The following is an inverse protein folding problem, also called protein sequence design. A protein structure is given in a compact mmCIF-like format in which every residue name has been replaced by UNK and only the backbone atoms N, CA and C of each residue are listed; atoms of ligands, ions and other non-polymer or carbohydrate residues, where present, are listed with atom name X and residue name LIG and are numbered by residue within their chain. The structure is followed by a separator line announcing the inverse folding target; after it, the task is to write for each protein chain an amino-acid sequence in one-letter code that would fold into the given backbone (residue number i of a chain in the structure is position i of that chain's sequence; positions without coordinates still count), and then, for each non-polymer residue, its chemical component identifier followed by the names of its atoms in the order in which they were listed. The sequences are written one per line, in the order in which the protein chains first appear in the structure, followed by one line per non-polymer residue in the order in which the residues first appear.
data_IF_744536267452
#
_entry.id   IF_744536267452
#
_cell.length_a   1.000
_cell.length_b   1.000
_cell.length_c   1.000
_cell.angle_alpha   90.00
_cell.angle_beta   90.00
_cell.angle_gamma   90.00
#
_symmetry.space_group_name_H-M   'P 1'
#
loop_
_entity.id
_entity.type
_entity.pdbx_description
1 polymer ?
#
# COMPACT_ATOMS: atom_id res chain seq x y z
N UNK A 1 10.67 18.12 -8.82
CA UNK A 1 9.57 17.74 -8.67
C UNK A 1 9.79 17.08 -7.01
N UNK A 2 8.91 17.43 -6.42
CA UNK A 2 8.79 16.85 -5.15
C UNK A 2 7.77 15.40 -5.06
N UNK A 3 8.54 14.54 -5.40
CA UNK A 3 7.71 13.25 -5.00
C UNK A 3 7.15 12.64 -3.83
N UNK A 4 7.38 13.55 -2.41
CA UNK A 4 7.02 13.16 -1.39
C UNK A 4 5.35 13.33 -0.71
N UNK A 5 5.11 12.48 -0.17
CA UNK A 5 3.84 12.63 0.10
C UNK A 5 3.68 11.88 1.66
N UNK A 6 2.21 12.02 2.02
CA UNK A 6 2.11 11.52 3.80
C UNK A 6 1.05 10.83 3.85
N UNK A 7 0.06 10.37 2.21
CA UNK A 7 -0.88 9.58 2.16
C UNK A 7 -0.73 8.43 2.36
N UNK A 8 -1.94 7.55 2.68
CA UNK A 8 -1.94 6.09 3.06
C UNK A 8 -1.91 5.61 1.86
N UNK A 9 -0.71 4.34 0.84
CA UNK A 9 -1.28 3.41 -0.30
C UNK A 9 -1.50 2.66 0.06
N UNK A 10 -2.64 1.46 0.04
CA UNK A 10 -2.90 0.23 0.08
C UNK A 10 -2.36 -0.82 -1.01
N UNK A 11 -0.99 -1.35 -0.54
CA UNK A 11 -0.91 -2.35 -2.10
C UNK A 11 -1.41 -3.68 -1.78
N UNK A 12 -1.67 -4.29 -3.01
CA UNK A 12 -2.74 -5.73 -3.19
C UNK A 12 -1.32 -6.66 -4.37
N UNK A 13 -0.78 -7.83 -3.13
CA UNK A 13 -0.38 -7.78 -4.41
C UNK A 13 0.20 -9.68 -3.89
N UNK A 14 -0.35 -10.85 -4.34
CA UNK A 14 -0.03 -12.13 -4.52
C UNK A 14 1.11 -12.32 -3.44
N UNK A 15 2.68 -11.99 -4.32
CA UNK A 15 3.81 -12.20 -4.22
C UNK A 15 4.47 -11.25 -3.02
N UNK A 16 4.96 -12.15 -2.22
CA UNK A 16 5.76 -11.22 -0.98
C UNK A 16 6.93 -10.13 -1.18
N UNK A 17 7.89 -10.69 -2.08
CA UNK A 17 8.85 -9.69 -2.43
C UNK A 17 8.18 -8.68 -3.43
N UNK A 18 7.17 -9.12 -3.71
CA UNK A 18 6.60 -7.67 -4.70
C UNK A 18 6.27 -6.63 -3.45
N UNK A 19 5.87 -6.76 -2.96
CA UNK A 19 5.07 -6.27 -1.43
C UNK A 19 6.11 -5.90 -0.76
N UNK A 20 7.13 -6.28 -0.45
CA UNK A 20 8.36 -5.66 0.00
C UNK A 20 8.95 -4.91 -0.64
N UNK A 21 8.79 -4.81 -1.83
CA UNK A 21 9.82 -3.95 -2.99
C UNK A 21 8.92 -2.89 -2.81
N UNK A 22 7.56 -2.54 -2.67
CA UNK A 22 6.52 -1.55 -2.75
C UNK A 22 6.62 -0.61 -1.34
N UNK A 23 6.92 -1.44 -0.39
CA UNK A 23 6.84 -0.89 0.85
C UNK A 23 7.97 0.11 1.07
N UNK A 24 9.32 -0.78 0.33
CA UNK A 24 10.04 -0.02 0.41
C UNK A 24 10.51 1.61 -0.55
N UNK A 25 9.97 1.04 -1.87
CA UNK A 25 9.82 2.28 -2.42
C UNK A 25 9.03 3.77 -2.14
N UNK A 26 7.41 3.10 -1.72
CA UNK A 26 6.84 4.17 -1.41
C UNK A 26 6.73 4.82 -0.06
N UNK A 27 7.20 4.05 0.77
CA UNK A 27 7.75 4.75 2.16
C UNK A 27 9.51 5.48 2.08
N UNK A 28 9.70 5.41 1.41
CA UNK A 28 11.16 6.29 0.82
C UNK A 28 10.72 7.53 0.90
N UNK A 29 9.26 7.28 -0.34
CA UNK A 29 9.04 8.87 -0.56
C UNK A 29 8.02 9.41 0.44
N UNK A 30 7.66 8.79 1.45
CA UNK A 30 6.82 9.50 2.47
C UNK A 30 5.28 9.25 3.37
N UNK A 31 5.48 8.04 1.76
CA UNK A 31 3.68 8.06 2.00
C UNK A 31 3.78 6.85 3.21
N UNK A 32 2.53 6.24 3.84
CA UNK A 32 2.08 5.24 4.58
C UNK A 32 1.89 4.39 3.93
N UNK A 33 2.21 2.93 4.40
CA UNK A 33 2.02 1.72 3.33
C UNK A 33 1.25 0.44 4.15
N UNK A 34 0.28 0.32 3.61
CA UNK A 34 -0.14 -1.03 4.06
C UNK A 34 -0.28 -1.96 2.98
N UNK A 35 -0.18 -2.96 3.41
CA UNK A 35 -0.05 -4.31 2.40
C UNK A 35 -0.88 -5.52 2.74
N UNK A 36 -1.63 -6.06 1.48
CA UNK A 36 -2.37 -7.42 1.94
C UNK A 36 -2.01 -8.27 0.48
N UNK A 37 -2.40 -9.51 1.23
CA UNK A 37 -1.79 -10.34 -0.38
C UNK A 37 -2.66 -11.37 -1.22
N UNK A 38 -4.40 -9.95 -1.07
CA UNK A 38 -5.58 -10.52 -1.78
C UNK A 38 -6.26 -9.61 -1.67
N UNK A 39 -7.52 -9.13 -2.84
CA UNK A 39 -8.55 -8.62 -2.11
C UNK A 39 -9.64 -8.97 -1.78
N UNK A 40 -9.62 -9.84 -1.28
CA UNK A 40 -10.64 -10.06 -0.20
C UNK A 40 -10.11 -9.52 1.30
N UNK A 41 -8.48 -9.79 1.52
CA UNK A 41 -7.82 -8.70 2.66
C UNK A 41 -8.18 -7.31 2.65
N UNK A 42 -8.04 -6.97 0.98
CA UNK A 42 -7.86 -5.45 1.01
C UNK A 42 -9.13 -5.23 1.45
N UNK A 43 -10.17 -5.71 0.93
CA UNK A 43 -12.04 -5.62 1.12
C UNK A 43 -12.06 -5.55 2.85
N UNK A 44 -11.58 -6.47 3.03
CA UNK A 44 -11.52 -6.50 4.91
C UNK A 44 -10.78 -5.77 5.04
N UNK A 45 -9.47 -4.90 4.80
CA UNK A 45 -9.01 -3.92 5.36
C UNK A 45 -9.59 -2.65 5.33
N UNK A 46 -10.54 -2.48 4.18
CA UNK A 46 -10.84 -1.26 3.84
C UNK A 46 -12.34 -1.33 4.92
N UNK A 47 -12.59 -2.52 5.35
CA UNK A 47 -13.80 -2.12 6.26
C UNK A 47 -13.14 -1.46 7.72
N UNK A 48 -12.34 -0.87 8.02
CA UNK A 48 -11.61 -0.78 9.37
C UNK A 48 -10.53 0.46 9.03
N UNK A 49 -9.86 0.49 7.91
CA UNK A 49 -9.14 1.64 7.53
C UNK A 49 -9.34 2.25 6.51
N UNK A 50 -9.12 3.66 6.41
CA UNK A 50 -9.21 4.22 4.78
C UNK A 50 -7.59 4.14 4.32
N UNK A 51 -7.60 4.36 2.83
CA UNK A 51 -6.82 4.14 2.24
C UNK A 51 -6.34 5.45 0.76
N UNK A 52 -5.88 6.37 0.51
CA UNK A 52 -6.14 7.21 -0.48
C UNK A 52 -6.14 7.07 -1.71
N UNK A 53 -5.60 5.32 -2.36
CA UNK A 53 -4.70 5.10 -3.12
C UNK A 53 -4.80 3.55 -2.77
N UNK A 54 -5.11 2.43 -3.75
CA UNK A 54 -5.08 0.92 -4.15
C UNK A 54 -4.44 0.90 -5.15
N UNK A 55 -3.44 0.13 -4.86
CA UNK A 55 -2.48 0.06 -6.06
C UNK A 55 -3.10 -1.60 -5.96
N UNK A 56 -2.94 -2.76 -7.26
CA UNK A 56 -2.88 -3.78 -7.71
C UNK A 56 -1.68 -4.54 -8.40
#
# INVERSE_FOLDING_TARGET
LDLRGTETILVVDDVDEQRAVAVKLLSSLGYKVATVASGHEAVDYLTREEADLVVL
#
